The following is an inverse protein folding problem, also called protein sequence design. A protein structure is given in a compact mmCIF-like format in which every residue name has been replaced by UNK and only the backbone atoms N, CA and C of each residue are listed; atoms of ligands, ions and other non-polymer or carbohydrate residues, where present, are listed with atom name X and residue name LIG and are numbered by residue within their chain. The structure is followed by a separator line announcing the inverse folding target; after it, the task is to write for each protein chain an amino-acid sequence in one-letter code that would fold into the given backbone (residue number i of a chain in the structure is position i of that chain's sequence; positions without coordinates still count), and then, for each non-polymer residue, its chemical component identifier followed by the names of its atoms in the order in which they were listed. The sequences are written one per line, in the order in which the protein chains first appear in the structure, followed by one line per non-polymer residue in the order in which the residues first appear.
data_IF_080933352807
#
_entry.id   IF_080933352807
#
_cell.length_a   1.000
_cell.length_b   1.000
_cell.length_c   1.000
_cell.angle_alpha   90.00
_cell.angle_beta   90.00
_cell.angle_gamma   90.00
#
_symmetry.space_group_name_H-M   'P 1'
#
loop_
_entity.id
_entity.type
_entity.pdbx_description
1 polymer ?
#
# COMPACT_ATOMS: atom_id res chain seq x y z
N UNK A 1 -17.47 -2.47 -39.85
CA UNK A 1 -18.24 -1.96 -38.43
C UNK A 1 -17.92 -2.90 -37.18
N UNK A 2 -17.04 -3.96 -37.57
CA UNK A 2 -17.03 -4.75 -35.29
C UNK A 2 -15.86 -3.88 -35.13
N UNK A 3 -14.69 -3.32 -35.49
CA UNK A 3 -13.52 -3.26 -34.93
C UNK A 3 -13.47 -2.06 -34.47
N UNK A 4 -14.20 -1.21 -34.48
CA UNK A 4 -14.74 0.45 -33.57
C UNK A 4 -14.88 -0.05 -32.67
N UNK A 5 -16.23 -0.95 -32.20
CA UNK A 5 -16.75 -1.49 -30.65
C UNK A 5 -15.21 -2.34 -30.02
N UNK A 6 -14.71 -3.30 -30.68
CA UNK A 6 -13.79 -3.96 -30.30
C UNK A 6 -12.69 -3.08 -29.23
N UNK A 7 -12.18 -2.06 -29.99
CA UNK A 7 -11.01 -0.86 -29.82
C UNK A 7 -12.25 -0.18 -28.59
N UNK A 8 -13.41 0.32 -29.09
CA UNK A 8 -13.18 1.00 -28.28
C UNK A 8 -13.60 0.19 -26.53
N UNK A 9 -14.26 -0.76 -26.73
CA UNK A 9 -14.52 -1.79 -25.71
C UNK A 9 -12.76 -1.90 -24.61
N UNK A 10 -12.49 -2.18 -25.35
CA UNK A 10 -10.38 -2.52 -24.73
C UNK A 10 -10.09 -1.18 -24.64
N UNK A 11 -10.59 -0.14 -24.84
CA UNK A 11 -10.26 1.18 -24.06
C UNK A 11 -10.28 1.70 -23.05
N UNK A 12 -11.85 1.26 -22.74
CA UNK A 12 -12.85 1.13 -21.32
C UNK A 12 -12.34 0.91 -20.49
N UNK A 13 -12.34 -0.80 -20.68
CA UNK A 13 -11.38 -1.90 -19.59
C UNK A 13 -10.46 -1.25 -19.20
N UNK A 14 -9.07 -0.40 -19.72
CA UNK A 14 -8.10 -0.56 -19.62
C UNK A 14 -8.16 0.84 -18.30
N UNK A 15 -8.92 1.87 -19.25
CA UNK A 15 -9.18 2.94 -18.01
C UNK A 15 -9.66 2.57 -16.95
N UNK A 16 -10.38 1.37 -16.57
CA UNK A 16 -10.94 1.08 -15.73
C UNK A 16 -9.70 0.48 -14.45
N UNK A 17 -9.22 -0.25 -15.22
CA UNK A 17 -8.05 -1.11 -14.33
C UNK A 17 -7.04 -0.72 -14.08
N UNK A 18 -6.92 0.72 -14.87
CA UNK A 18 -5.68 1.77 -14.04
C UNK A 18 -6.57 2.76 -13.06
N UNK A 19 -7.58 3.36 -12.89
CA UNK A 19 -8.51 3.66 -12.19
C UNK A 19 -8.07 2.53 -10.23
N UNK A 20 -8.50 2.35 -10.65
CA UNK A 20 -9.05 0.66 -9.92
C UNK A 20 -7.15 0.55 -8.88
N UNK A 21 -6.45 0.39 -9.48
CA UNK A 21 -4.94 0.37 -9.41
C UNK A 21 -4.63 1.85 -8.51
N UNK A 22 -4.50 2.38 -9.02
CA UNK A 22 -4.61 3.75 -8.82
C UNK A 22 -4.95 4.46 -7.01
N UNK A 23 -6.44 3.96 -7.17
CA UNK A 23 -6.94 3.97 -5.56
C UNK A 23 -6.76 2.72 -4.52
N UNK A 24 -6.23 1.38 -5.17
CA UNK A 24 -5.98 0.56 -4.32
C UNK A 24 -4.41 1.06 -3.70
N UNK A 25 -3.64 1.52 -4.69
CA UNK A 25 -2.38 1.98 -4.08
C UNK A 25 -2.41 3.07 -3.16
N UNK A 26 -2.65 4.15 -3.37
CA UNK A 26 -3.34 4.89 -2.64
C UNK A 26 -3.61 5.00 -1.25
N UNK A 27 -5.00 3.61 -1.11
CA UNK A 27 -5.23 3.76 -0.22
C UNK A 27 -4.26 2.85 0.98
N UNK A 28 -3.58 2.20 0.24
CA UNK A 28 -2.13 0.99 0.99
C UNK A 28 -1.18 1.87 1.19
N UNK A 29 -0.71 2.68 0.74
CA UNK A 29 -0.02 3.67 0.99
C UNK A 29 -0.40 4.62 1.96
N UNK A 30 -1.45 5.16 1.77
CA UNK A 30 -2.17 5.78 3.17
C UNK A 30 -2.19 4.98 4.90
N UNK A 31 -2.58 3.73 4.56
CA UNK A 31 -2.31 2.69 5.65
C UNK A 31 -0.73 2.56 5.80
N UNK A 32 -0.05 2.97 5.22
CA UNK A 32 1.20 2.74 5.44
C UNK A 32 2.25 3.54 6.47
N UNK A 33 1.43 5.16 5.87
CA UNK A 33 1.44 6.38 6.08
C UNK A 33 1.25 6.60 8.21
N UNK A 34 -0.58 6.01 8.29
CA UNK A 34 -0.29 5.82 9.12
C UNK A 34 -0.17 4.92 10.22
N UNK A 35 0.55 3.87 9.56
CA UNK A 35 1.23 2.49 10.37
C UNK A 35 2.66 3.44 10.93
N UNK A 36 3.51 4.12 9.75
CA UNK A 36 4.39 4.43 10.12
C UNK A 36 4.75 5.60 11.02
N UNK A 37 3.32 6.52 11.02
CA UNK A 37 3.11 7.59 12.12
C UNK A 37 3.07 7.69 13.60
N UNK A 38 2.82 5.97 14.01
CA UNK A 38 1.81 5.94 14.91
C UNK A 38 3.47 4.85 15.75
N UNK A 39 4.40 3.71 14.53
CA UNK A 39 5.61 3.38 15.09
C UNK A 39 6.73 4.88 15.13
N UNK A 40 6.49 5.71 14.15
CA UNK A 40 8.03 6.67 14.79
C UNK A 40 6.80 7.17 16.31
N UNK A 41 5.95 8.05 16.63
CA UNK A 41 5.75 8.05 17.78
C UNK A 41 5.78 7.29 18.62
N UNK A 42 5.77 6.09 18.82
CA UNK A 42 6.23 5.03 19.87
C UNK A 42 7.56 4.65 19.93
N UNK A 43 8.23 5.03 19.12
CA UNK A 43 9.96 4.82 19.20
C UNK A 43 10.43 5.99 19.97
N UNK A 44 9.67 7.33 19.75
CA UNK A 44 9.60 8.66 20.82
C UNK A 44 9.45 8.69 22.22
N UNK A 45 8.70 7.77 22.67
CA UNK A 45 8.14 7.54 23.92
C UNK A 45 9.09 6.16 24.69
N UNK A 46 9.43 5.87 23.84
CA UNK A 46 9.69 4.33 24.90
C UNK A 46 11.56 4.44 24.77
N UNK A 47 12.39 4.27 25.71
CA UNK A 47 13.41 4.09 25.86
C UNK A 47 14.72 2.38 25.67
N UNK A 48 13.08 1.70 25.00
CA UNK A 48 13.64 0.48 24.00
C UNK A 48 12.52 0.04 23.57
N UNK A 49 12.52 0.89 22.20
CA UNK A 49 11.44 0.67 21.27
C UNK A 49 11.49 -0.28 20.24
N UNK A 50 11.66 -1.59 20.75
CA UNK A 50 11.50 -2.61 19.37
C UNK A 50 10.54 -2.63 18.81
N UNK A 51 9.05 -2.53 19.36
CA UNK A 51 7.83 -2.52 18.89
C UNK A 51 7.51 -1.15 17.72
N UNK A 52 8.49 -0.06 18.76
CA UNK A 52 7.87 0.84 17.61
C UNK A 52 8.71 0.97 15.86
N UNK A 53 9.80 0.42 15.92
CA UNK A 53 10.78 -0.07 14.89
C UNK A 53 10.06 -1.01 13.93
N UNK A 54 9.30 -2.24 14.66
CA UNK A 54 8.44 -2.75 13.87
C UNK A 54 7.69 -2.38 12.98
N UNK A 55 6.77 -1.42 14.14
CA UNK A 55 5.43 -0.50 13.05
C UNK A 55 5.82 -0.09 12.14
N UNK A 56 7.23 1.03 12.30
CA UNK A 56 8.13 1.74 11.43
C UNK A 56 8.15 0.78 10.20
N UNK A 57 8.81 -0.14 10.14
CA UNK A 57 9.57 -1.14 9.44
C UNK A 57 8.39 -1.67 8.66
N UNK A 58 7.22 -2.31 8.68
CA UNK A 58 6.22 -2.38 8.43
C UNK A 58 5.58 -1.64 7.52
N UNK A 59 5.14 -0.08 7.99
CA UNK A 59 4.96 0.87 7.54
C UNK A 59 5.23 1.43 6.06
N UNK A 60 6.98 1.57 5.96
CA UNK A 60 7.82 1.52 5.26
C UNK A 60 7.39 0.86 3.90
N UNK A 61 7.29 -0.55 4.58
CA UNK A 61 7.22 -2.02 3.49
C UNK A 61 5.95 -1.56 2.65
N UNK A 62 4.77 -1.47 3.91
CA UNK A 62 3.99 -1.01 2.56
C UNK A 62 3.43 0.25 1.87
N UNK A 63 4.62 1.30 1.98
CA UNK A 63 4.55 2.70 1.20
C UNK A 63 5.60 2.06 -0.13
N UNK A 64 6.51 1.79 0.31
CA UNK A 64 7.86 1.53 -0.27
C UNK A 64 6.86 0.13 -1.15
N UNK A 65 6.92 -0.96 -1.18
CA UNK A 65 6.24 -2.28 -1.56
C UNK A 65 5.38 -2.06 -2.74
N UNK A 66 3.95 -1.34 -2.19
CA UNK A 66 3.19 -0.90 -3.30
C UNK A 66 3.76 0.25 -4.08
N UNK A 67 4.32 1.25 -3.78
CA UNK A 67 4.79 1.68 -5.29
C UNK A 67 6.19 0.95 -5.71
N UNK A 68 6.77 0.12 -5.73
CA UNK A 68 7.76 -0.40 -6.16
C UNK A 68 6.98 -1.67 -6.61
N UNK A 69 6.27 -1.81 -6.19
CA UNK A 69 5.46 -3.14 -6.65
C UNK A 69 4.57 -2.78 -8.38
N UNK A 70 4.08 -1.90 -7.80
CA UNK A 70 3.10 -1.49 -9.35
C UNK A 70 3.63 -1.11 -10.18
N UNK A 71 4.49 0.06 -9.53
CA UNK A 71 5.14 1.24 -11.02
C UNK A 71 6.50 0.22 -11.17
N UNK A 72 7.30 -0.83 -11.02
CA UNK A 72 8.36 -1.37 -11.61
C UNK A 72 8.03 -3.19 -11.61
N UNK A 73 6.18 -3.16 -11.73
CA UNK A 73 5.39 -3.65 -11.86
C UNK A 73 6.47 -6.05 -11.73
N UNK A 74 6.73 -5.53 -9.88
CA UNK A 74 7.42 -6.61 -9.36
C UNK A 74 6.69 -7.22 -8.49
N UNK A 75 6.42 -8.17 -8.78
CA UNK A 75 5.26 -9.38 -8.69
C UNK A 75 5.85 -9.89 -6.71
N UNK A 76 7.05 -9.90 -6.52
CA UNK A 76 7.73 -10.25 -5.12
C UNK A 76 7.12 -8.80 -4.21
N UNK A 77 7.06 -7.65 -4.19
CA UNK A 77 6.86 -6.38 -3.28
C UNK A 77 5.27 -6.56 -3.39
N UNK A 78 4.94 -7.19 -4.26
CA UNK A 78 3.18 -6.96 -4.27
C UNK A 78 2.56 -8.06 -3.14
N UNK A 79 3.51 -9.19 -3.33
CA UNK A 79 3.36 -10.23 -2.22
C UNK A 79 3.61 -9.93 -0.95
N UNK A 80 4.83 -9.46 -0.63
CA UNK A 80 5.37 -8.37 0.04
C UNK A 80 3.63 -8.01 1.06
N UNK A 81 3.16 -6.88 0.48
CA UNK A 81 2.32 -6.45 0.82
C UNK A 81 0.95 -7.24 1.03
N UNK A 82 0.57 -7.83 -0.06
CA UNK A 82 -0.35 -8.88 0.29
C UNK A 82 -0.02 -9.68 1.83
N UNK A 83 1.22 -10.28 2.09
CA UNK A 83 1.20 -10.85 3.07
C UNK A 83 0.90 -9.72 4.79
N UNK A 84 1.19 -8.70 4.41
CA UNK A 84 1.08 -7.82 5.82
C UNK A 84 0.01 -7.57 5.82
N UNK A 85 -1.04 -7.30 5.04
CA UNK A 85 -2.60 -7.15 4.75
C UNK A 85 -3.22 -8.39 4.91
N UNK A 86 -2.85 -9.56 5.00
CA UNK A 86 -3.43 -10.84 5.50
C UNK A 86 -3.38 -10.58 6.74
N UNK A 87 -2.31 -10.24 7.33
CA UNK A 87 -1.47 -10.61 8.78
C UNK A 87 -2.80 -9.19 9.03
N UNK A 88 -2.72 -8.06 8.54
CA UNK A 88 -3.83 -7.23 9.20
C UNK A 88 -5.19 -7.54 9.48
N UNK A 89 -5.76 -7.93 8.32
CA UNK A 89 -7.27 -8.10 8.07
C UNK A 89 -7.46 -9.67 9.39
N UNK A 90 -6.56 -10.41 9.24
CA UNK A 90 -6.61 -11.43 10.41
C UNK A 90 -6.62 -11.28 11.74
N UNK A 91 -5.66 -9.93 11.95
CA UNK A 91 -5.19 -9.48 13.27
C UNK A 91 -6.72 -8.65 14.04
N UNK A 92 -6.95 -7.47 13.19
CA UNK A 92 -8.39 -7.22 13.64
C UNK A 92 -9.91 -7.58 12.92
N UNK A 93 -10.30 -8.70 12.19
CA UNK A 93 -11.01 -9.94 12.46
C UNK A 93 -10.99 -10.46 13.90
N UNK A 94 -9.92 -10.98 14.38
CA UNK A 94 -10.13 -11.61 15.61
C UNK A 94 -10.21 -10.76 17.03
N UNK A 95 -9.91 -9.10 16.51
CA UNK A 95 -10.01 -8.25 17.76
C UNK A 95 -11.64 -7.97 17.60
N UNK A 96 -12.21 -7.74 16.38
CA UNK A 96 -14.05 -7.46 16.55
C UNK A 96 -14.20 -8.38 17.34
N UNK A 97 -14.23 -9.21 17.70
CA UNK A 97 -14.94 -10.03 18.72
C UNK A 97 -14.88 -9.33 19.94
N UNK A 98 -13.92 -8.60 20.19
CA UNK A 98 -14.08 -7.80 21.42
C UNK A 98 -14.03 -6.21 21.56
N UNK A 99 -14.07 -5.77 20.08
CA UNK A 99 -13.94 -4.53 19.46
C UNK A 99 -14.89 -4.61 18.40
N UNK A 100 -16.33 -4.53 18.10
CA UNK A 100 -17.42 -4.91 17.43
C UNK A 100 -16.65 -3.74 16.05
N UNK A 101 -16.33 -2.74 16.47
CA UNK A 101 -15.92 -1.36 15.12
C UNK A 101 -14.88 -1.71 14.26
N UNK A 102 -14.30 -3.14 15.15
CA UNK A 102 -12.50 -3.50 14.38
C UNK A 102 -12.89 -3.98 12.97
N UNK A 103 -14.64 -4.75 12.61
CA UNK A 103 -14.76 -5.17 11.70
C UNK A 103 -14.81 -4.13 10.45
N UNK A 104 -15.51 -3.10 10.45
CA UNK A 104 -15.13 -2.70 9.31
C UNK A 104 -14.01 -2.52 8.98
N UNK A 105 -12.48 -2.30 9.46
CA UNK A 105 -11.51 -2.01 9.43
C UNK A 105 -10.98 -3.38 8.65
N UNK A 106 -11.12 -4.48 9.14
CA UNK A 106 -11.16 -5.93 8.46
C UNK A 106 -11.67 -6.11 6.97
N UNK A 107 -13.35 -5.42 7.34
CA UNK A 107 -13.95 -5.72 5.78
C UNK A 107 -12.71 -4.62 4.82
N UNK A 108 -12.66 -2.92 4.94
CA UNK A 108 -11.92 -2.43 4.32
C UNK A 108 -10.43 -3.21 3.88
N UNK A 109 -9.76 -3.80 4.55
CA UNK A 109 -8.31 -4.35 4.67
C UNK A 109 -8.47 -5.62 3.33
N UNK A 110 -9.54 -6.36 4.05
CA UNK A 110 -10.04 -7.27 2.84
C UNK A 110 -10.56 -6.90 1.26
N UNK A 111 -10.75 -5.98 1.61
CA UNK A 111 -11.19 -5.26 0.19
C UNK A 111 -9.69 -4.95 -0.30
N UNK A 112 -8.95 -4.03 -0.21
CA UNK A 112 -7.87 -3.56 -0.30
C UNK A 112 -7.24 -5.14 -0.87
N UNK A 113 -6.94 -5.99 -0.09
CA UNK A 113 -6.16 -7.64 -0.22
C UNK A 113 -6.90 -7.91 -1.43
N UNK A 114 -8.32 -8.25 -2.14
CA UNK A 114 -8.54 -8.24 -2.79
C UNK A 114 -8.54 -7.73 -4.19
N UNK A 115 -8.17 -6.44 -4.15
CA UNK A 115 -7.93 -5.53 -5.59
C UNK A 115 -6.43 -5.71 -5.79
N UNK A 116 -5.58 -6.00 -4.99
CA UNK A 116 -4.26 -5.52 -4.61
C UNK A 116 -3.96 -7.64 -5.10
N UNK A 117 -5.01 -8.22 -4.73
CA UNK A 117 -4.43 -9.74 -5.71
C UNK A 117 -4.70 -9.93 -7.31
N UNK A 118 -6.14 -8.93 -7.40
CA UNK A 118 -6.88 -8.99 -8.95
C UNK A 118 -5.34 -8.53 -9.68
N UNK A 119 -4.94 -7.04 -9.15
CA UNK A 119 -3.75 -6.38 -10.00
C UNK A 119 -2.30 -7.25 -10.15
N UNK A 120 -1.87 -8.51 -9.30
CA UNK A 120 -0.86 -9.50 -8.90
C UNK A 120 -1.44 -10.35 -10.38
N UNK A 121 -2.54 -10.98 -10.39
CA UNK A 121 -3.04 -11.77 -11.56
C UNK A 121 -2.80 -11.12 -13.01
N UNK A 122 -3.56 -10.07 -13.15
CA UNK A 122 -3.79 -9.20 -14.16
C UNK A 122 -2.07 -9.23 -14.39
N UNK A 123 -1.04 -8.69 -13.60
CA UNK A 123 0.06 -8.48 -13.88
C UNK A 123 0.63 -9.76 -14.24
N UNK A 124 0.71 -11.16 -14.12
CA UNK A 124 1.26 -12.42 -14.58
C UNK A 124 0.26 -12.51 -15.68
N UNK A 125 -0.52 -12.20 -15.92
CA UNK A 125 -1.41 -12.47 -17.26
C UNK A 125 -0.49 -11.31 -18.64
N UNK A 126 -0.30 -10.39 -18.20
CA UNK A 126 0.42 -9.32 -18.96
C UNK A 126 1.73 -9.94 -18.92
N UNK A 127 2.57 -10.44 -18.03
CA UNK A 127 3.64 -10.96 -18.43
C UNK A 127 3.64 -12.60 -19.43
N UNK A 128 2.71 -13.55 -19.24
CA UNK A 128 2.43 -14.06 -19.96
C UNK A 128 2.76 -14.03 -21.58
N UNK A 129 1.63 -12.56 -21.42
CA UNK A 129 1.13 -12.07 -22.80
C UNK A 129 2.45 -11.21 -23.85
N UNK A 130 3.67 -11.35 -22.81
CA UNK A 130 4.96 -10.76 -23.55
C UNK A 130 5.07 -9.37 -23.87
N UNK A 131 4.07 -8.32 -22.52
CA UNK A 131 4.02 -7.16 -22.91
C UNK A 131 5.12 -6.63 -21.99
N UNK A 132 6.09 -5.71 -22.58
CA UNK A 132 7.68 -5.71 -22.18
C UNK A 132 7.23 -4.66 -20.87
N UNK A 133 8.20 -5.08 -19.92
CA UNK A 133 8.45 -4.60 -18.60
C UNK A 133 8.71 -3.15 -18.58
N UNK A 134 8.65 -1.99 -17.51
CA UNK A 134 9.35 -0.78 -17.16
C UNK A 134 11.06 -1.18 -17.18
N UNK A 135 11.68 -0.58 -17.57
CA UNK A 135 12.83 -0.40 -17.43
C UNK A 135 13.34 0.07 -16.12
N UNK A 136 14.33 -1.01 -15.26
CA UNK A 136 14.71 -0.94 -14.09
C UNK A 136 15.69 0.28 -13.50
N UNK A 137 15.74 1.23 -14.73
CA UNK A 137 17.52 1.61 -14.55
C UNK A 137 17.77 3.29 -14.12
N UNK A 138 16.49 3.68 -13.79
CA UNK A 138 16.81 5.29 -13.21
C UNK A 138 15.51 5.56 -12.63
N UNK A 139 15.67 6.04 -11.11
CA UNK A 139 15.32 6.42 -10.17
C UNK A 139 14.73 8.01 -10.50
N UNK A 140 13.44 8.35 -10.57
CA UNK A 140 13.03 9.84 -11.57
C UNK A 140 13.28 11.01 -10.56
N UNK A 141 13.60 12.10 -10.86
CA UNK A 141 13.42 13.33 -9.62
C UNK A 141 11.88 13.47 -8.91
N UNK A 142 10.82 12.61 -9.57
CA UNK A 142 9.71 12.56 -9.24
C UNK A 142 9.46 11.31 -8.05
N UNK A 143 10.16 10.24 -8.27
CA UNK A 143 10.43 8.97 -6.97
C UNK A 143 11.15 10.04 -6.06
N UNK A 144 12.21 10.73 -6.16
CA UNK A 144 12.66 11.25 -4.61
C UNK A 144 12.19 12.58 -4.12
N UNK A 145 11.52 13.25 -5.28
CA UNK A 145 10.36 14.43 -4.39
C UNK A 145 8.91 13.81 -3.49
N UNK A 146 8.61 12.32 -4.12
CA UNK A 146 7.56 12.19 -3.50
C UNK A 146 7.79 11.39 -2.30
N UNK A 147 9.48 10.86 -2.29
CA UNK A 147 9.87 10.24 -1.02
C UNK A 147 9.85 11.00 -0.25
N UNK A 148 10.45 12.17 -0.19
CA UNK A 148 10.50 13.42 0.42
C UNK A 148 8.70 14.02 1.02
N UNK A 149 8.53 13.83 0.62
CA UNK A 149 6.64 14.34 0.90
C UNK A 149 6.03 13.13 1.57
N UNK A 150 6.60 12.09 1.12
CA UNK A 150 6.05 10.97 2.18
C UNK A 150 6.34 11.28 3.18
N UNK A 151 7.90 11.31 3.95
CA UNK A 151 8.90 11.22 5.00
C UNK A 151 7.90 12.52 6.10
N UNK A 152 7.91 13.64 4.66
CA UNK A 152 6.85 14.97 5.36
C UNK A 152 5.88 14.96 6.23
N UNK A 153 4.91 13.53 5.22
CA UNK A 153 3.60 13.40 6.08
C UNK A 153 3.71 12.29 7.08
N UNK A 154 4.82 11.77 7.42
CA UNK A 154 5.35 10.99 8.53
C UNK A 154 5.70 11.85 9.72
N UNK A 155 6.58 12.38 9.31
CA UNK A 155 7.39 12.93 10.51
C UNK A 155 6.67 14.46 11.21
N UNK A 156 5.57 14.92 10.34
CA UNK A 156 5.22 16.05 10.96
C UNK A 156 3.74 15.86 11.96
N UNK A 157 3.18 14.85 11.53
CA UNK A 157 1.98 14.37 12.46
C UNK A 157 2.64 13.72 13.54
N UNK A 158 3.86 12.82 13.35
CA UNK A 158 4.08 11.86 14.62
C UNK A 158 5.03 12.47 15.42
N UNK A 159 5.36 14.15 15.31
CA UNK A 159 5.40 14.56 16.58
C UNK A 159 4.49 15.70 16.94
N UNK A 160 3.34 15.63 16.35
CA UNK A 160 2.32 16.10 16.86
C UNK A 160 1.67 14.73 17.96
N UNK A 161 1.76 13.75 17.44
CA UNK A 161 0.83 12.87 17.96
C UNK A 161 2.25 12.25 19.43
N UNK A 162 2.97 12.37 19.05
CA UNK A 162 4.15 11.98 20.27
C UNK A 162 4.15 13.75 21.60
N UNK A 163 4.09 14.64 20.99
CA UNK A 163 3.70 15.37 21.82
C UNK A 163 2.65 15.33 23.17
N UNK A 164 1.38 15.03 22.23
CA UNK A 164 0.07 14.64 22.95
C UNK A 164 -0.38 13.77 23.54
N UNK A 165 0.44 12.25 23.43
CA UNK A 165 0.92 11.66 24.23
C UNK A 165 2.08 11.57 25.56
N UNK A 166 2.74 12.72 25.59
CA UNK A 166 3.25 12.90 26.83
C UNK A 166 2.33 13.38 27.86
N UNK A 167 2.66 12.61 28.80
CA UNK A 167 2.01 13.26 29.72
C UNK A 167 2.24 14.40 31.08
#
# INVERSE_FOLDING_TARGET
MTDNESLSRRNRVDSMVDADTAITTVAIMTLGILIAILGTAAVSKSSGSGGGLILLGIGGTLIVGQYVGVTRRIPFYLALVNGILIGFSLLSGLLSIILPPMIAISAITATMLFMNWHHRATMAEQDQAGVPKPEFGRVTMREILGAFVVLALILGPATFVSRWLQP
#
